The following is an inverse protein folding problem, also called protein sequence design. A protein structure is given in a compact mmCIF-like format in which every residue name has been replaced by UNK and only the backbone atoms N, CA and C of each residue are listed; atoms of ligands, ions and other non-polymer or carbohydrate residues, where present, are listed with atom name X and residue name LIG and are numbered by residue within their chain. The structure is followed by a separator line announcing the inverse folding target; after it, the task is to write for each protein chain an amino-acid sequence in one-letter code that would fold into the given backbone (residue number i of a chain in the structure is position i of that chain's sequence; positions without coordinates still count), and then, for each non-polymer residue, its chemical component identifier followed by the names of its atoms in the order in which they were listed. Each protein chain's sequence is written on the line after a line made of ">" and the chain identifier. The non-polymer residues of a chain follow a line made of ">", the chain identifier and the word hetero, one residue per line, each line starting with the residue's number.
data_IF_563325350191
#
_entry.id   IF_563325350191
#
_cell.length_a   1.000
_cell.length_b   1.000
_cell.length_c   1.000
_cell.angle_alpha   90.00
_cell.angle_beta   90.00
_cell.angle_gamma   90.00
#
_symmetry.space_group_name_H-M   'P 1'
#
loop_
_entity.id
_entity.type
_entity.pdbx_description
1 polymer ?
#
# COMPACT_ATOMS: atom_id res chain seq x y z
N UNK A 1 89.13 2.61 -20.08
CA UNK A 1 88.98 3.59 -18.95
C UNK A 1 87.42 3.89 -19.46
N UNK A 2 86.36 3.43 -19.29
CA UNK A 2 84.95 4.13 -19.15
C UNK A 2 83.78 3.52 -18.40
N UNK A 3 83.69 4.16 -17.17
CA UNK A 3 82.31 3.46 -16.28
C UNK A 3 81.21 3.51 -17.15
N UNK A 4 80.77 2.36 -17.02
CA UNK A 4 79.23 2.17 -17.17
C UNK A 4 78.48 2.48 -16.67
N UNK A 5 78.12 3.54 -15.72
CA UNK A 5 76.49 3.48 -14.92
C UNK A 5 75.78 2.76 -15.29
N UNK A 6 74.94 1.75 -14.21
CA UNK A 6 73.96 0.89 -13.89
C UNK A 6 73.13 1.52 -13.43
N UNK A 7 71.86 1.50 -13.97
CA UNK A 7 70.47 2.31 -13.72
C UNK A 7 69.61 1.73 -12.77
N UNK A 8 69.18 1.45 -11.65
CA UNK A 8 69.18 0.88 -10.69
C UNK A 8 67.41 1.21 -10.95
N UNK A 9 66.52 -0.09 -10.95
CA UNK A 9 65.28 -0.16 -11.01
C UNK A 9 64.23 0.13 -9.88
N UNK A 10 63.55 1.06 -9.53
CA UNK A 10 63.25 1.13 -8.31
C UNK A 10 61.95 0.06 -7.91
N UNK A 11 62.59 -1.07 -7.01
CA UNK A 11 61.34 -1.72 -6.54
C UNK A 11 59.75 -1.66 -6.05
N UNK A 12 59.09 -0.41 -6.50
CA UNK A 12 57.75 0.05 -6.00
C UNK A 12 56.42 -0.09 -6.66
N UNK A 13 57.36 -0.30 -8.17
CA UNK A 13 56.10 -0.66 -9.37
C UNK A 13 55.96 -1.82 -9.75
N UNK A 14 55.52 -2.41 -8.70
CA UNK A 14 54.72 -3.49 -9.15
C UNK A 14 53.14 -3.36 -7.96
N UNK A 15 53.85 -2.53 -6.98
CA UNK A 15 52.45 -1.89 -5.69
C UNK A 15 51.75 -1.06 -6.18
N UNK A 16 51.89 -0.10 -7.29
CA UNK A 16 50.45 0.58 -7.98
C UNK A 16 50.03 -0.08 -8.54
N UNK A 17 50.27 -1.20 -9.60
CA UNK A 17 49.28 -1.69 -10.58
C UNK A 17 48.50 -2.78 -9.94
N UNK A 18 48.71 -2.87 -8.53
CA UNK A 18 47.87 -4.12 -7.83
C UNK A 18 46.39 -3.48 -7.43
N UNK A 19 46.97 -1.92 -6.49
CA UNK A 19 45.80 -1.09 -5.86
C UNK A 19 45.47 -0.36 -7.39
N UNK A 20 45.62 -0.17 -8.23
CA UNK A 20 44.88 0.41 -9.46
C UNK A 20 43.81 -0.83 -9.90
N UNK A 21 44.20 -2.47 -10.35
CA UNK A 21 43.15 -3.20 -10.24
C UNK A 21 42.17 -3.45 -9.07
N UNK A 22 42.38 -3.30 -7.90
CA UNK A 22 41.66 -3.81 -6.76
C UNK A 22 40.68 -2.45 -7.16
N UNK A 23 40.56 -1.34 -7.78
CA UNK A 23 39.70 -0.32 -7.33
C UNK A 23 38.42 -0.31 -8.53
N UNK A 24 38.49 -1.08 -9.37
CA UNK A 24 37.75 -1.65 -10.32
C UNK A 24 36.79 -3.06 -10.12
N UNK A 25 37.39 -3.50 -9.29
CA UNK A 25 36.46 -4.61 -9.28
C UNK A 25 35.18 -4.50 -7.87
N UNK A 26 35.41 -3.32 -7.59
CA UNK A 26 34.17 -2.55 -6.13
C UNK A 26 32.80 -2.01 -6.77
N UNK A 27 32.89 -1.15 -8.35
CA UNK A 27 31.91 -0.82 -8.16
C UNK A 27 30.58 -1.57 -9.20
N UNK A 28 30.82 -2.62 -9.40
CA UNK A 28 29.55 -3.84 -10.16
C UNK A 28 28.01 -3.87 -9.41
N UNK A 29 28.18 -3.53 -8.71
CA UNK A 29 26.78 -3.83 -8.03
C UNK A 29 25.74 -2.54 -7.58
N UNK A 30 26.25 -1.67 -7.94
CA UNK A 30 24.90 -0.36 -7.43
C UNK A 30 24.59 0.70 -9.08
N UNK A 31 25.42 0.39 -10.05
CA UNK A 31 24.89 1.29 -10.82
C UNK A 31 23.45 1.30 -11.84
N UNK A 32 22.98 -0.12 -11.91
CA UNK A 32 21.37 -0.72 -12.42
C UNK A 32 20.42 0.03 -11.95
N UNK A 33 20.54 0.23 -10.51
CA UNK A 33 19.61 1.08 -9.80
C UNK A 33 19.42 2.88 -9.76
N UNK A 34 20.30 3.20 -10.36
CA UNK A 34 21.08 4.65 -10.54
C UNK A 34 20.66 5.25 -11.58
N UNK A 35 20.41 4.16 -12.82
CA UNK A 35 19.72 4.68 -14.16
C UNK A 35 18.23 4.11 -14.88
N UNK A 36 17.50 3.71 -13.99
CA UNK A 36 16.45 3.24 -13.52
C UNK A 36 15.19 4.41 -13.52
N UNK A 37 14.77 4.90 -14.69
CA UNK A 37 14.02 5.77 -14.48
C UNK A 37 12.77 6.00 -13.30
N UNK A 38 12.14 7.19 -12.41
CA UNK A 38 10.98 6.65 -11.37
C UNK A 38 10.04 6.86 -12.21
N UNK A 39 8.92 5.75 -11.41
CA UNK A 39 7.80 5.88 -12.48
C UNK A 39 6.75 6.92 -12.26
N UNK A 40 5.75 7.00 -12.81
CA UNK A 40 4.96 8.47 -13.37
C UNK A 40 3.03 7.80 -12.58
N UNK A 41 2.40 8.58 -13.18
CA UNK A 41 1.08 8.10 -12.28
C UNK A 41 0.81 8.24 -11.20
N UNK A 42 -0.58 8.51 -10.86
CA UNK A 42 -1.25 8.61 -9.84
C UNK A 42 -1.54 7.08 -9.15
N UNK A 43 -1.59 6.94 -7.47
CA UNK A 43 -1.81 5.86 -6.98
C UNK A 43 -2.95 5.41 -7.64
N UNK A 44 -2.81 3.72 -7.77
CA UNK A 44 -4.61 3.22 -8.10
C UNK A 44 -5.04 3.70 -9.43
N UNK A 45 -3.92 4.55 -10.32
CA UNK A 45 -4.20 4.14 -11.93
C UNK A 45 -3.66 3.19 -12.93
N UNK A 46 -3.94 2.17 -13.52
CA UNK A 46 -3.61 1.18 -14.68
C UNK A 46 -3.67 2.08 -15.76
N UNK A 47 -2.81 1.96 -16.79
CA UNK A 47 -2.69 1.95 -18.18
C UNK A 47 -2.31 0.65 -18.83
N UNK A 48 -4.00 0.13 -19.36
CA UNK A 48 -4.37 -1.04 -20.18
C UNK A 48 -3.79 -0.54 -21.90
N UNK A 49 -2.63 -1.45 -21.82
CA UNK A 49 -2.23 -1.22 -23.38
C UNK A 49 -3.44 -2.37 -24.50
N UNK A 50 -3.65 -2.33 -25.25
CA UNK A 50 -4.49 -3.32 -26.39
C UNK A 50 -5.52 -2.46 -26.79
N UNK A 51 -5.07 -3.22 -28.41
CA UNK A 51 -5.24 -2.94 -29.71
C UNK A 51 -7.15 -2.86 -29.17
N UNK A 52 -7.72 -1.81 -30.15
CA UNK A 52 -9.07 -1.50 -30.06
C UNK A 52 -9.73 -2.25 -30.06
N UNK A 53 -9.78 -2.81 -31.26
CA UNK A 53 -10.08 -4.78 -31.58
C UNK A 53 -10.94 -5.14 -30.33
N UNK A 54 -9.30 -5.85 -29.45
CA UNK A 54 -9.66 -6.50 -28.44
C UNK A 54 -10.44 -5.73 -27.28
N UNK A 55 -10.39 -4.42 -27.19
CA UNK A 55 -10.86 -3.82 -26.09
C UNK A 55 -12.45 -3.52 -26.25
N UNK A 56 -13.05 -3.37 -27.23
CA UNK A 56 -14.27 -3.15 -28.05
C UNK A 56 -15.30 -4.78 -27.74
N UNK A 57 -14.24 -5.60 -28.17
CA UNK A 57 -14.91 -6.79 -27.77
C UNK A 57 -15.52 -7.28 -26.27
N UNK A 58 -15.54 -8.63 -26.45
CA UNK A 58 -15.96 -9.35 -24.98
C UNK A 58 -15.12 -9.76 -24.31
N UNK A 59 -13.43 -9.55 -24.47
CA UNK A 59 -12.67 -10.04 -23.82
C UNK A 59 -12.34 -8.82 -23.03
N UNK A 60 -12.07 -7.41 -23.79
CA UNK A 60 -12.16 -6.01 -23.12
C UNK A 60 -13.19 -5.91 -22.00
N UNK A 61 -14.80 -6.11 -22.74
CA UNK A 61 -15.54 -5.77 -21.34
C UNK A 61 -15.48 -6.94 -20.04
N UNK A 62 -14.63 -8.21 -20.21
CA UNK A 62 -14.74 -9.23 -19.02
C UNK A 62 -13.28 -8.50 -17.95
N UNK A 63 -12.11 -7.68 -18.52
CA UNK A 63 -11.34 -7.21 -18.34
C UNK A 63 -11.62 -6.31 -17.40
N UNK A 64 -12.28 -5.16 -18.00
CA UNK A 64 -13.25 -3.48 -17.15
C UNK A 64 -14.18 -4.64 -16.24
N UNK A 65 -14.79 -5.45 -16.35
CA UNK A 65 -15.71 -5.83 -15.24
C UNK A 65 -15.03 -6.29 -13.88
N UNK A 66 -13.56 -6.78 -14.56
CA UNK A 66 -12.51 -7.76 -12.95
C UNK A 66 -11.75 -6.07 -12.26
N UNK A 67 -11.76 -5.13 -13.33
CA UNK A 67 -11.63 -4.19 -12.61
C UNK A 67 -11.90 -2.96 -12.60
N UNK A 68 -13.21 -3.11 -12.69
CA UNK A 68 -14.25 -2.22 -12.20
C UNK A 68 -14.89 -2.30 -11.08
N UNK A 69 -14.52 -2.92 -9.65
CA UNK A 69 -14.79 -3.15 -8.19
C UNK A 69 -14.47 -1.37 -7.54
N UNK A 70 -15.79 -1.60 -6.60
CA UNK A 70 -15.76 -0.49 -6.20
C UNK A 70 -15.04 -0.73 -4.79
N UNK A 71 -14.09 0.11 -3.91
CA UNK A 71 -13.45 0.38 -2.77
C UNK A 71 -14.66 0.01 -1.90
N UNK A 72 -15.07 -1.08 -0.74
CA UNK A 72 -15.29 -1.37 0.39
C UNK A 72 -15.52 -0.14 1.04
N UNK A 73 -16.41 0.06 1.70
CA UNK A 73 -16.81 1.36 3.15
C UNK A 73 -16.46 2.73 2.96
N UNK A 74 -16.88 2.98 1.48
CA UNK A 74 -17.07 4.70 1.29
C UNK A 74 -18.41 5.19 1.49
N UNK A 75 -18.82 6.25 1.68
CA UNK A 75 -19.99 6.66 1.75
C UNK A 75 -20.49 6.86 0.47
N UNK A 76 -19.74 6.80 -0.76
CA UNK A 76 -20.38 6.38 -2.14
C UNK A 76 -19.47 5.48 -3.05
N UNK A 77 -20.32 5.26 -4.06
CA UNK A 77 -19.31 4.47 -4.69
C UNK A 77 -18.01 4.89 -5.33
N UNK A 78 -16.95 4.38 -5.36
CA UNK A 78 -15.67 4.81 -6.15
C UNK A 78 -14.84 3.66 -6.45
N UNK A 79 -14.53 3.33 -7.65
CA UNK A 79 -14.02 2.67 -8.48
C UNK A 79 -12.35 2.57 -7.99
N UNK A 80 -12.00 1.09 -7.80
CA UNK A 80 -10.58 0.91 -7.11
C UNK A 80 -9.72 1.27 -7.86
N UNK A 81 -10.02 1.85 -9.22
CA UNK A 81 -8.81 1.61 -9.85
C UNK A 81 -9.33 2.71 -11.03
N UNK A 82 -8.44 3.58 -11.64
CA UNK A 82 -8.97 4.83 -12.82
C UNK A 82 -8.11 4.10 -13.88
N UNK A 83 -8.69 3.09 -14.85
CA UNK A 83 -8.18 2.96 -15.70
C UNK A 83 -7.89 3.94 -17.63
N UNK A 84 -6.87 3.64 -17.65
CA UNK A 84 -6.13 4.54 -19.14
C UNK A 84 -5.94 3.66 -20.09
N UNK A 85 -6.32 3.89 -21.37
CA UNK A 85 -6.28 3.21 -22.34
C UNK A 85 -5.07 3.66 -23.24
N UNK A 86 -4.77 2.65 -23.99
CA UNK A 86 -3.61 3.13 -25.23
C UNK A 86 -3.63 1.79 -26.17
N UNK A 87 -3.33 2.20 -27.18
CA UNK A 87 -3.01 0.92 -28.77
C UNK A 87 -1.79 0.53 -28.42
N UNK A 88 -1.14 -0.38 -29.05
CA UNK A 88 0.05 -0.92 -28.89
C UNK A 88 0.96 -0.16 -29.68
N UNK A 89 1.04 0.41 -30.63
CA UNK A 89 1.29 1.36 -31.00
C UNK A 89 2.03 2.75 -30.72
N UNK A 90 1.22 3.53 -29.77
CA UNK A 90 1.17 4.23 -29.34
C UNK A 90 1.61 4.26 -27.51
N UNK A 91 2.03 3.11 -27.05
CA UNK A 91 2.91 2.64 -26.32
C UNK A 91 4.59 3.06 -26.63
N UNK A 92 4.49 4.13 -26.34
CA UNK A 92 6.02 5.05 -26.41
C UNK A 92 6.56 5.33 -25.01
N UNK A 93 7.85 5.51 -24.97
CA UNK A 93 9.18 5.39 -23.96
C UNK A 93 8.24 6.59 -23.04
N UNK A 94 7.27 7.51 -23.13
CA UNK A 94 6.31 8.37 -21.91
C UNK A 94 5.35 7.42 -21.17
N UNK A 95 4.43 6.92 -21.89
CA UNK A 95 3.73 5.88 -22.09
C UNK A 95 4.51 4.75 -20.52
N UNK A 96 5.62 4.27 -20.91
CA UNK A 96 6.28 2.87 -20.35
C UNK A 96 7.07 3.50 -18.88
N UNK A 97 6.60 4.70 -19.00
CA UNK A 97 6.78 5.23 -17.11
C UNK A 97 5.81 4.98 -16.32
N UNK A 98 4.60 4.28 -16.87
CA UNK A 98 3.16 4.49 -15.83
C UNK A 98 3.98 3.09 -14.76
N UNK A 99 3.22 3.53 -13.82
CA UNK A 99 3.93 2.48 -12.62
C UNK A 99 2.55 1.47 -12.43
N UNK A 100 1.58 1.45 -13.06
CA UNK A 100 1.01 0.00 -13.16
C UNK A 100 0.61 0.36 -14.84
N UNK A 101 0.97 -0.78 -15.36
CA UNK A 101 0.81 -1.17 -17.08
C UNK A 101 0.44 -2.87 -17.15
N UNK A 102 -0.72 -2.85 -17.76
CA UNK A 102 -1.33 -4.32 -17.97
C UNK A 102 -1.93 -4.33 -19.58
N UNK A 103 -0.64 -4.56 -20.23
CA UNK A 103 -0.68 -5.75 -20.99
C UNK A 103 -1.27 -6.56 -22.00
N UNK A 104 -2.40 -6.64 -23.08
CA UNK A 104 -3.35 -7.03 -23.87
C UNK A 104 -2.57 -7.56 -25.01
N UNK A 105 -1.97 -8.81 -24.89
CA UNK A 105 -1.63 -9.67 -26.39
C UNK A 105 -2.33 -10.89 -26.78
N UNK A 106 -3.02 -10.80 -28.29
CA UNK A 106 -3.26 -11.75 -28.60
C UNK A 106 -2.61 -11.51 -30.34
N UNK A 107 -2.22 -13.37 -30.08
CA UNK A 107 -1.20 -13.17 -31.11
C UNK A 107 -1.52 -14.71 -31.57
N UNK A 108 -2.02 -15.63 -32.20
CA UNK A 108 -2.42 -16.72 -32.35
C UNK A 108 -1.09 -17.48 -33.04
N UNK A 109 -0.48 -16.64 -34.07
CA UNK A 109 0.74 -17.27 -34.22
C UNK A 109 2.26 -17.78 -33.36
N UNK A 110 1.81 -17.00 -32.65
CA UNK A 110 3.60 -16.68 -31.15
C UNK A 110 2.65 -17.39 -29.73
N UNK A 111 1.66 -17.25 -29.81
CA UNK A 111 1.06 -18.15 -28.20
C UNK A 111 0.49 -19.59 -28.61
N UNK A 112 1.00 -20.60 -28.04
CA UNK A 112 -0.13 -21.28 -28.01
C UNK A 112 -1.02 -21.56 -26.82
N UNK A 113 -0.97 -21.21 -26.30
CA UNK A 113 -2.09 -21.42 -24.81
C UNK A 113 -1.94 -19.34 -24.05
N UNK A 114 -2.76 -19.29 -23.55
CA UNK A 114 -3.29 -18.21 -22.92
C UNK A 114 -2.53 -18.33 -21.41
N UNK A 115 -1.83 -17.33 -20.84
CA UNK A 115 -0.85 -17.04 -19.77
C UNK A 115 -1.00 -15.64 -19.39
N UNK A 116 -0.77 -15.60 -18.16
CA UNK A 116 -0.44 -14.36 -17.00
C UNK A 116 0.51 -14.57 -16.31
N UNK A 117 1.36 -13.63 -16.81
CA UNK A 117 3.11 -13.06 -16.04
C UNK A 117 2.70 -11.42 -15.37
N UNK A 118 3.33 -11.44 -14.94
CA UNK A 118 4.09 -10.33 -14.12
C UNK A 118 5.49 -9.56 -13.82
N UNK A 119 5.68 -8.64 -13.95
CA UNK A 119 7.19 -8.03 -13.53
C UNK A 119 6.85 -7.17 -12.74
N UNK A 120 8.59 -6.64 -12.09
CA UNK A 120 8.44 -5.47 -11.43
C UNK A 120 9.70 -4.89 -12.05
N UNK A 121 9.79 -3.28 -12.24
CA UNK A 121 10.46 -2.24 -12.61
C UNK A 121 11.18 -2.54 -13.91
N UNK A 122 10.28 -3.35 -14.77
CA UNK A 122 10.90 -3.01 -16.28
C UNK A 122 11.35 -1.85 -17.20
N UNK A 123 10.57 -0.66 -17.10
CA UNK A 123 10.96 0.58 -17.30
C UNK A 123 11.04 1.61 -16.70
N UNK A 124 10.37 1.53 -15.66
CA UNK A 124 10.93 2.37 -14.60
C UNK A 124 10.35 1.79 -13.19
N UNK A 125 10.97 2.33 -11.80
CA UNK A 125 11.16 1.99 -10.79
C UNK A 125 10.33 2.99 -9.81
N UNK A 126 9.25 2.62 -9.06
CA UNK A 126 8.24 1.49 -8.55
C UNK A 126 7.44 1.28 -9.77
N UNK A 127 7.49 -0.06 -10.13
CA UNK A 127 6.51 -0.46 -11.60
C UNK A 127 6.59 -1.37 -10.84
N UNK A 128 5.13 -2.18 -11.38
CA UNK A 128 4.02 -3.46 -12.09
C UNK A 128 3.73 -3.06 -13.61
N UNK A 129 3.80 -4.16 -14.26
CA UNK A 129 4.03 -4.70 -15.39
C UNK A 129 2.76 -6.11 -15.58
N UNK A 130 2.01 -6.11 -15.63
CA UNK A 130 1.26 -7.29 -15.70
C UNK A 130 0.70 -7.55 -17.41
N UNK A 131 1.22 -8.50 -17.51
CA UNK A 131 1.16 -9.22 -19.12
C UNK A 131 -0.31 -10.46 -19.73
N UNK A 132 -1.33 -10.32 -20.47
CA UNK A 132 -2.26 -11.20 -20.19
C UNK A 132 -1.71 -11.59 -22.10
N UNK A 133 -1.78 -12.98 -22.78
CA UNK A 133 -1.00 -13.22 -23.55
C UNK A 133 -2.32 -14.41 -24.22
N UNK A 134 -2.62 -14.66 -25.27
CA UNK A 134 -3.59 -15.57 -25.48
C UNK A 134 -3.49 -15.86 -27.47
N UNK A 135 -3.52 -17.12 -27.36
CA UNK A 135 -3.79 -17.06 -28.89
C UNK A 135 -4.94 -16.36 -29.94
N UNK A 136 -6.55 -16.30 -28.88
CA UNK A 136 -7.44 -15.84 -29.29
C UNK A 136 -8.41 -15.11 -28.26
N UNK A 137 -9.51 -14.54 -28.59
CA UNK A 137 -10.33 -13.83 -27.72
C UNK A 137 -10.81 -15.02 -26.21
N UNK A 138 -11.15 -15.99 -27.10
CA UNK A 138 -11.67 -17.11 -25.91
C UNK A 138 -10.85 -17.68 -24.46
N UNK A 139 -9.45 -17.57 -25.42
CA UNK A 139 -8.50 -18.00 -24.41
C UNK A 139 -8.34 -16.56 -23.44
N UNK A 140 -8.53 -15.80 -24.03
CA UNK A 140 -8.24 -14.50 -22.93
C UNK A 140 -9.34 -13.93 -22.13
N UNK A 141 -10.27 -14.45 -22.55
CA UNK A 141 -11.91 -14.48 -21.65
C UNK A 141 -11.52 -15.34 -20.43
N UNK A 142 -11.31 -16.68 -20.64
CA UNK A 142 -10.71 -18.11 -19.84
C UNK A 142 -10.02 -17.12 -18.71
N UNK A 143 -8.72 -16.68 -19.62
CA UNK A 143 -7.73 -16.50 -18.36
C UNK A 143 -8.13 -15.34 -17.63
N UNK A 144 -8.78 -14.26 -18.21
CA UNK A 144 -9.32 -13.47 -17.38
C UNK A 144 -10.22 -13.68 -15.88
N UNK A 145 -11.62 -14.74 -16.35
CA UNK A 145 -12.06 -15.32 -16.10
C UNK A 145 -11.47 -15.69 -14.47
N UNK A 146 -10.62 -16.70 -14.70
CA UNK A 146 -9.50 -17.48 -13.43
C UNK A 146 -9.05 -15.94 -12.63
N UNK A 147 -8.19 -15.24 -13.47
CA UNK A 147 -7.39 -14.35 -12.47
C UNK A 147 -8.12 -13.18 -11.92
N UNK A 148 -9.59 -13.01 -12.63
CA UNK A 148 -10.95 -11.30 -12.09
C UNK A 148 -10.51 -11.19 -10.84
N UNK A 149 -10.43 -12.17 -9.78
CA UNK A 149 -10.29 -12.01 -8.69
C UNK A 149 -8.79 -11.51 -7.60
N UNK A 150 -7.85 -11.96 -8.72
CA UNK A 150 -6.65 -11.42 -7.99
C UNK A 150 -5.68 -10.67 -8.72
N UNK A 151 -6.41 -10.02 -9.61
CA UNK A 151 -5.66 -9.12 -10.57
C UNK A 151 -6.07 -7.80 -9.98
N UNK A 152 -7.05 -7.29 -9.27
CA UNK A 152 -7.38 -6.53 -8.47
C UNK A 152 -6.19 -6.56 -7.56
N UNK A 153 -6.52 -7.50 -6.55
CA UNK A 153 -5.77 -7.65 -5.47
C UNK A 153 -4.23 -7.46 -5.37
N UNK A 154 -3.32 -7.90 -6.70
CA UNK A 154 -2.31 -7.99 -7.04
C UNK A 154 -1.97 -6.34 -6.94
N UNK A 155 -2.81 -5.40 -8.07
CA UNK A 155 -2.30 -4.05 -7.99
C UNK A 155 -2.84 -3.38 -6.61
N UNK A 156 -3.50 -3.66 -5.97
CA UNK A 156 -3.79 -2.93 -5.08
C UNK A 156 -2.30 -3.26 -3.65
N UNK A 157 -2.25 -4.52 -3.77
CA UNK A 157 -0.89 -4.52 -3.01
C UNK A 157 0.19 -4.35 -3.55
N UNK A 158 0.80 -3.98 -4.79
CA UNK A 158 1.60 -3.12 -4.98
C UNK A 158 1.55 -1.62 -4.55
N UNK A 159 0.45 -1.40 -4.84
CA UNK A 159 0.22 0.20 -4.52
C UNK A 159 0.28 0.40 -2.54
N UNK A 160 -0.01 -0.66 -1.80
CA UNK A 160 0.35 -0.86 -0.54
C UNK A 160 1.47 -1.21 0.00
N UNK A 161 2.28 -1.56 -0.86
CA UNK A 161 3.71 -1.76 -1.16
C UNK A 161 4.66 -0.43 -0.93
N UNK A 162 4.63 0.08 -2.24
CA UNK A 162 4.96 1.52 -2.59
C UNK A 162 4.76 2.71 -1.49
N UNK A 163 3.54 2.55 -0.56
CA UNK A 163 3.36 3.09 0.16
C UNK A 163 3.67 3.06 1.62
N UNK A 164 3.92 1.95 1.95
CA UNK A 164 4.53 1.32 2.84
C UNK A 164 6.35 1.67 2.81
N UNK A 165 6.77 1.17 1.72
CA UNK A 165 7.93 1.69 1.38
C UNK A 165 8.36 2.97 1.57
N UNK A 166 7.47 4.02 0.79
CA UNK A 166 7.73 5.21 1.06
C UNK A 166 7.02 5.96 2.93
N UNK A 167 6.65 5.39 3.48
CA UNK A 167 6.64 5.38 4.49
C UNK A 167 7.69 4.95 5.73
N UNK A 168 8.45 4.25 5.50
CA UNK A 168 10.00 3.60 6.20
C UNK A 168 10.72 5.25 5.76
N UNK A 169 10.58 5.91 5.60
CA UNK A 169 11.66 7.43 5.06
C UNK A 169 10.94 8.97 5.39
N UNK A 170 9.39 8.41 5.07
CA UNK A 170 8.55 10.04 5.68
C UNK A 170 7.58 9.32 6.41
N UNK A 171 7.58 8.70 7.69
CA UNK A 171 6.87 8.53 9.01
C UNK A 171 7.08 10.02 9.85
N UNK A 172 6.14 9.45 10.80
CA UNK A 172 6.32 10.69 11.94
C UNK A 172 7.12 10.09 13.07
N UNK A 173 7.96 10.66 13.17
CA UNK A 173 9.10 10.15 14.13
C UNK A 173 8.36 10.47 15.34
N UNK A 174 7.38 11.29 16.03
CA UNK A 174 6.77 11.69 17.04
C UNK A 174 5.71 10.73 17.58
N UNK A 175 4.91 10.58 16.15
CA UNK A 175 3.49 9.25 16.25
C UNK A 175 4.53 8.26 17.10
N UNK A 176 5.55 7.57 15.73
CA UNK A 176 5.78 6.43 16.42
C UNK A 176 6.47 6.06 17.94
N UNK A 177 7.24 7.27 18.16
CA UNK A 177 7.52 7.50 19.35
C UNK A 177 6.61 7.23 20.58
N UNK A 178 5.51 7.95 20.66
CA UNK A 178 4.38 8.01 21.47
C UNK A 178 3.52 6.61 21.64
N UNK A 179 3.56 6.08 20.30
CA UNK A 179 3.01 4.92 20.19
C UNK A 179 4.19 3.71 20.75
N UNK A 180 5.12 3.37 21.01
CA UNK A 180 6.42 3.02 21.35
C UNK A 180 6.36 3.09 23.12
N UNK A 181 6.09 4.56 23.32
CA UNK A 181 6.10 4.62 24.76
C UNK A 181 5.02 4.00 25.53
N UNK A 182 3.53 4.41 24.60
CA UNK A 182 2.40 4.23 25.71
C UNK A 182 1.93 2.32 25.30
N UNK A 183 1.90 1.78 23.84
CA UNK A 183 1.52 0.66 23.59
C UNK A 183 2.80 -0.40 23.66
N UNK A 184 4.00 0.08 23.53
CA UNK A 184 5.31 -1.05 23.48
C UNK A 184 5.22 -1.24 21.49
N UNK A 185 4.41 -0.75 20.85
CA UNK A 185 3.99 -1.35 19.39
C UNK A 185 4.99 -0.46 18.45
N UNK A 186 5.20 -0.56 17.49
CA UNK A 186 5.72 0.46 16.64
C UNK A 186 4.53 0.03 14.90
N UNK A 187 5.08 1.25 14.75
CA UNK A 187 3.86 1.72 12.93
C UNK A 187 4.66 3.38 12.94
N UNK A 188 3.94 3.11 11.87
CA UNK A 188 4.33 4.05 10.56
C UNK A 188 3.15 4.96 10.20
N UNK A 189 3.06 6.21 10.18
CA UNK A 189 2.18 7.42 9.83
C UNK A 189 2.95 8.08 9.24
N UNK A 190 2.38 8.77 8.48
CA UNK A 190 2.76 9.95 7.40
C UNK A 190 3.41 11.18 8.47
N UNK A 191 3.88 11.56 8.13
CA UNK A 191 4.55 12.97 8.73
C UNK A 191 3.52 13.99 8.74
N UNK A 192 2.94 14.05 8.27
CA UNK A 192 1.67 15.59 8.18
C UNK A 192 0.35 15.24 8.80
N UNK A 193 0.50 14.29 9.86
CA UNK A 193 -0.05 13.98 10.54
C UNK A 193 0.42 15.00 12.12
N UNK A 194 0.06 16.35 12.23
CA UNK A 194 0.79 17.05 13.08
C UNK A 194 0.28 17.87 14.25
N UNK A 195 -0.87 17.25 14.40
CA UNK A 195 -2.05 17.05 15.17
C UNK A 195 -1.98 16.37 16.30
N UNK A 196 -2.06 16.32 17.45
CA UNK A 196 -1.99 15.00 18.41
C UNK A 196 -2.98 14.71 19.85
N UNK A 197 -3.71 14.07 20.40
CA UNK A 197 -4.11 14.27 21.47
C UNK A 197 -4.20 12.16 22.00
N UNK A 198 -3.43 13.07 23.41
CA UNK A 198 -3.39 11.09 24.12
C UNK A 198 -4.36 11.32 25.38
N UNK A 199 -5.01 9.55 25.39
CA UNK A 199 -5.64 9.51 26.14
C UNK A 199 -5.26 8.30 26.74
N UNK A 200 -5.81 7.65 28.02
CA UNK A 200 -5.79 6.39 29.07
C UNK A 200 -5.67 5.01 27.89
N UNK A 201 -4.73 4.79 27.49
CA UNK A 201 -4.64 3.78 26.44
C UNK A 201 -5.86 4.26 25.29
N UNK A 202 -4.86 5.24 24.56
CA UNK A 202 -5.60 6.02 23.44
C UNK A 202 -4.48 6.75 23.24
N UNK A 203 -4.73 7.24 21.43
CA UNK A 203 -3.81 7.75 20.99
C UNK A 203 -4.56 8.24 19.55
N UNK A 204 -4.53 9.56 19.38
CA UNK A 204 -5.13 9.99 18.44
C UNK A 204 -4.47 11.30 17.45
N UNK A 205 -3.38 11.05 16.48
CA UNK A 205 -2.96 12.20 15.15
C UNK A 205 -3.99 12.51 14.01
N UNK A 206 -3.95 13.32 13.59
CA UNK A 206 -4.76 14.45 12.18
C UNK A 206 -4.11 15.09 11.47
N UNK A 207 -4.26 15.41 10.58
CA UNK A 207 -3.50 16.49 9.98
C UNK A 207 -4.33 17.75 10.13
N UNK A 208 -5.58 17.64 10.49
CA UNK A 208 -6.24 18.85 11.39
C UNK A 208 -6.80 19.91 10.06
N UNK A 209 -7.22 19.48 9.09
CA UNK A 209 -7.44 20.17 7.66
C UNK A 209 -8.99 20.32 7.55
N UNK A 210 -9.25 21.55 7.19
CA UNK A 210 -10.11 21.45 7.67
C UNK A 210 -11.60 21.20 5.95
N UNK A 211 -10.66 20.87 5.12
CA UNK A 211 -11.17 20.36 3.80
C UNK A 211 -10.86 18.41 3.45
N UNK A 212 -9.64 18.26 4.05
CA UNK A 212 -9.39 17.32 3.99
C UNK A 212 -8.51 16.38 5.39
N UNK A 213 -9.36 16.26 6.06
CA UNK A 213 -8.41 15.71 7.64
C UNK A 213 -8.12 13.89 7.41
N UNK A 214 -6.87 13.57 7.54
CA UNK A 214 -6.78 12.33 7.21
C UNK A 214 -6.27 11.71 9.05
N UNK A 215 -6.81 11.00 9.62
CA UNK A 215 -7.19 10.32 10.86
C UNK A 215 -6.08 9.33 11.29
N UNK A 216 -5.48 8.85 12.59
CA UNK A 216 -4.77 7.97 12.82
C UNK A 216 -5.16 7.61 14.35
N UNK A 217 -6.01 6.48 14.71
CA UNK A 217 -6.37 6.38 16.35
C UNK A 217 -5.63 4.91 16.37
N UNK A 218 -4.55 5.35 17.63
CA UNK A 218 -4.41 3.45 18.07
C UNK A 218 -5.10 3.30 19.67
N UNK A 219 -5.64 2.38 20.02
CA UNK A 219 -6.35 2.22 21.01
C UNK A 219 -6.30 0.66 21.77
N UNK A 220 -6.16 0.25 23.29
CA UNK A 220 -5.71 -1.35 23.77
C UNK A 220 -7.10 -1.29 24.38
N UNK A 221 -7.44 -2.64 24.77
CA UNK A 221 -7.75 -2.99 25.76
C UNK A 221 -7.81 -4.68 26.26
N UNK A 222 -7.87 -5.10 27.57
CA UNK A 222 -7.99 -6.11 27.73
C UNK A 222 -8.66 -7.01 26.73
N UNK A 223 -7.86 -8.42 26.72
CA UNK A 223 -9.09 -9.21 25.39
C UNK A 223 -9.49 -10.50 26.53
N UNK A 224 -10.75 -11.01 26.38
CA UNK A 224 -11.50 -11.28 27.22
C UNK A 224 -12.12 -12.51 26.05
N UNK A 225 -11.99 -12.80 25.05
CA UNK A 225 -12.24 -13.64 24.32
C UNK A 225 -12.32 -13.50 22.55
N UNK A 226 -13.08 -14.27 21.92
CA UNK A 226 -13.11 -14.43 20.44
C UNK A 226 -14.37 -12.92 20.29
N UNK A 227 -15.46 -12.75 21.09
CA UNK A 227 -15.99 -11.76 21.10
C UNK A 227 -15.87 -10.39 20.45
N UNK A 228 -14.70 -9.83 20.88
CA UNK A 228 -14.09 -8.86 20.48
C UNK A 228 -13.83 -8.77 18.82
N UNK A 229 -13.64 -9.44 17.89
CA UNK A 229 -13.75 -9.98 16.91
C UNK A 229 -14.87 -9.89 16.55
N UNK A 230 -15.93 -9.84 17.13
CA UNK A 230 -17.77 -9.59 16.02
C UNK A 230 -17.50 -8.14 15.84
N UNK A 231 -18.67 -8.32 14.61
CA UNK A 231 -18.77 -6.79 14.47
C UNK A 231 -19.76 -6.19 15.75
N UNK A 232 -20.49 -7.12 16.37
CA UNK A 232 -21.47 -5.97 17.40
C UNK A 232 -19.89 -5.81 18.68
N UNK A 233 -19.05 -6.67 19.03
CA UNK A 233 -18.26 -6.38 19.82
C UNK A 233 -17.24 -5.39 19.28
N UNK A 234 -16.44 -5.03 18.21
CA UNK A 234 -16.07 -3.95 17.48
C UNK A 234 -16.73 -2.74 17.60
N UNK A 235 -18.10 -2.86 16.86
CA UNK A 235 -18.51 -1.72 17.45
C UNK A 235 -19.00 -0.62 18.93
N UNK A 236 -19.10 -2.00 19.69
CA UNK A 236 -19.46 -1.44 20.71
C UNK A 236 -19.00 -0.76 21.77
N UNK A 237 -17.18 -1.53 21.19
CA UNK A 237 -15.98 -1.15 22.04
C UNK A 237 -15.46 0.39 21.47
N UNK A 238 -15.77 0.30 19.79
CA UNK A 238 -14.76 1.70 18.69
C UNK A 238 -16.35 2.55 19.63
N UNK A 239 -17.30 2.63 20.10
CA UNK A 239 -17.82 3.65 20.27
C UNK A 239 -17.80 4.42 21.69
N UNK A 240 -17.47 3.19 22.65
CA UNK A 240 -17.31 3.56 23.72
C UNK A 240 -15.84 4.65 23.81
N UNK A 241 -14.82 4.07 23.30
CA UNK A 241 -13.77 4.84 22.96
C UNK A 241 -13.27 6.39 22.36
N UNK A 242 -14.31 6.18 21.06
CA UNK A 242 -14.57 7.25 20.78
C UNK A 242 -15.13 8.23 21.18
N UNK A 243 -16.33 7.67 22.07
CA UNK A 243 -17.47 8.93 22.59
C UNK A 243 -16.72 9.54 24.12
N UNK A 244 -15.68 8.55 24.33
CA UNK A 244 -14.83 9.00 25.88
C UNK A 244 -13.99 10.38 25.08
N UNK A 245 -13.21 10.09 24.03
CA UNK A 245 -11.94 10.59 23.76
C UNK A 245 -12.12 11.11 22.18
N UNK A 246 -12.98 11.04 21.84
CA UNK A 246 -13.27 12.48 20.30
C UNK A 246 -15.15 12.74 20.52
N UNK A 247 -15.32 13.37 21.15
CA UNK A 247 -16.21 14.10 21.55
C UNK A 247 -16.84 15.34 20.25
N UNK A 248 -17.85 15.65 19.79
CA UNK A 248 -17.99 16.52 19.39
C UNK A 248 -18.07 18.08 19.36
N UNK A 249 -18.82 19.15 19.05
CA UNK A 249 -18.66 20.33 19.08
C UNK A 249 -19.31 20.71 20.67
N UNK A 250 -20.42 19.81 20.57
CA UNK A 250 -21.30 20.48 21.34
C UNK A 250 -21.29 19.00 22.52
N UNK A 251 -21.83 19.47 23.50
CA UNK A 251 -22.57 18.49 24.76
C UNK A 251 -23.39 17.22 24.18
N UNK A 252 -22.76 15.88 24.52
CA UNK A 252 -23.79 14.40 23.90
C UNK A 252 -23.33 14.38 22.39
N UNK A 253 -22.44 15.42 22.04
CA UNK A 253 -22.49 14.68 20.62
C UNK A 253 -20.71 14.10 20.59
N UNK A 254 -20.81 13.06 19.80
CA UNK A 254 -19.25 11.92 19.64
C UNK A 254 -19.44 11.37 18.39
N UNK A 255 -18.09 11.06 18.23
CA UNK A 255 -17.98 10.21 16.64
C UNK A 255 -18.36 8.88 17.36
N UNK A 256 -19.59 7.98 16.20
CA UNK A 256 -19.71 6.79 16.72
C UNK A 256 -19.55 6.00 14.99
N UNK A 257 -20.29 4.58 15.09
CA UNK A 257 -19.53 3.76 14.15
C UNK A 257 -21.58 3.60 12.86
N UNK A 258 -21.45 3.91 11.87
CA UNK A 258 -22.79 3.19 11.28
C UNK A 258 -22.75 1.78 11.30
N UNK A 259 -23.16 1.32 11.88
CA UNK A 259 -23.47 -0.56 11.80
C UNK A 259 -24.02 -1.11 10.34
N UNK A 260 -24.45 -0.65 9.88
CA UNK A 260 -25.14 -1.34 8.54
C UNK A 260 -24.19 -0.75 7.75
N UNK A 261 -23.34 0.07 7.42
CA UNK A 261 -22.40 0.32 6.24
C UNK A 261 -21.01 -0.02 7.32
N UNK A 262 -20.80 -1.34 7.92
CA UNK A 262 -19.87 -1.80 8.50
C UNK A 262 -19.54 -3.33 8.23
N UNK A 263 -18.40 -3.79 7.67
CA UNK A 263 -18.13 -4.69 7.54
C UNK A 263 -16.99 -5.18 8.55
N UNK A 264 -16.70 -7.21 8.47
CA UNK A 264 -15.76 -7.36 9.53
C UNK A 264 -15.43 -8.57 8.55
N UNK A 265 -13.98 -8.66 7.82
CA UNK A 265 -13.19 -9.59 7.82
C UNK A 265 -11.92 -10.38 8.22
N UNK A 266 -11.81 -11.28 8.66
CA UNK A 266 -10.27 -12.27 8.94
C UNK A 266 -9.50 -12.11 8.15
N UNK A 267 -7.75 -12.18 8.05
CA UNK A 267 -6.97 -12.45 7.47
C UNK A 267 -5.64 -12.70 7.96
N UNK A 268 -4.76 -13.50 7.04
CA UNK A 268 -3.73 -13.75 7.90
C UNK A 268 -2.50 -12.68 7.01
N UNK A 269 -1.75 -12.53 7.99
CA UNK A 269 -0.46 -11.83 7.72
C UNK A 269 0.49 -11.88 8.23
N UNK A 270 1.74 -12.75 8.24
CA UNK A 270 3.29 -12.40 8.75
C UNK A 270 2.90 -13.74 10.02
N UNK A 271 2.37 -14.66 9.83
CA UNK A 271 2.03 -15.88 10.83
C UNK A 271 0.82 -15.41 11.84
N UNK A 272 0.23 -14.29 12.11
CA UNK A 272 -0.93 -13.38 12.46
C UNK A 272 -2.42 -13.65 11.71
N UNK A 273 -3.39 -13.45 12.45
CA UNK A 273 -4.73 -12.83 12.25
C UNK A 273 -4.96 -11.58 12.84
N UNK A 274 -5.39 -11.47 11.59
CA UNK A 274 -5.90 -10.10 11.76
C UNK A 274 -7.22 -9.69 11.10
N UNK A 275 -7.87 -9.06 11.85
CA UNK A 275 -9.26 -8.83 12.26
C UNK A 275 -9.60 -7.29 11.30
N UNK A 276 -9.73 -7.22 10.24
CA UNK A 276 -9.84 -5.91 9.74
C UNK A 276 -11.32 -5.30 9.38
N UNK A 277 -11.74 -4.28 10.10
CA UNK A 277 -12.95 -3.19 9.86
C UNK A 277 -13.12 -2.76 8.94
N UNK A 278 -13.53 -2.84 8.24
CA UNK A 278 -14.35 -1.55 7.09
C UNK A 278 -15.86 -1.06 7.74
N UNK A 279 -15.69 0.56 7.62
CA UNK A 279 -16.91 1.33 7.68
C UNK A 279 -17.31 2.60 7.66
N UNK A 280 -18.46 3.20 8.09
CA UNK A 280 -18.60 4.71 8.16
C UNK A 280 -18.50 5.43 9.65
N UNK A 281 -17.47 6.58 9.72
CA UNK A 281 -17.86 6.74 11.18
C UNK A 281 -18.89 8.03 10.97
N UNK A 282 -19.53 8.34 12.13
CA UNK A 282 -20.57 9.68 12.11
C UNK A 282 -20.26 10.43 13.75
N UNK A 283 -20.39 11.67 13.55
CA UNK A 283 -21.05 12.62 14.60
C UNK A 283 -22.43 12.35 14.82
N UNK A 284 -22.59 11.70 15.97
CA UNK A 284 -24.12 11.72 16.80
C UNK A 284 -24.33 13.45 16.95
N UNK A 285 -25.28 13.45 16.20
CA UNK A 285 -26.03 14.68 16.18
C UNK A 285 -25.37 16.11 14.95
N UNK A 286 -24.66 15.69 14.09
CA UNK A 286 -23.78 16.37 13.46
C UNK A 286 -23.87 15.52 11.81
N UNK A 287 -23.86 16.30 10.81
CA UNK A 287 -23.75 15.68 9.49
C UNK A 287 -22.35 15.45 9.07
N UNK A 288 -21.25 15.60 9.98
CA UNK A 288 -20.09 14.77 9.84
C UNK A 288 -19.77 13.39 10.05
N UNK A 289 -18.81 13.04 9.17
CA UNK A 289 -18.93 11.50 8.63
C UNK A 289 -17.96 11.14 7.74
N UNK A 290 -17.60 10.20 7.75
CA UNK A 290 -16.42 9.42 6.57
C UNK A 290 -16.24 8.10 6.67
N UNK A 291 -15.28 7.23 6.00
CA UNK A 291 -14.73 6.16 5.48
C UNK A 291 -13.66 5.82 6.93
N UNK A 292 -13.76 4.73 7.54
CA UNK A 292 -12.72 4.02 8.40
C UNK A 292 -12.29 2.69 7.71
N UNK A 293 -10.82 2.53 8.44
CA UNK A 293 -10.24 0.95 8.61
C UNK A 293 -9.75 0.70 9.46
N UNK A 294 -9.88 -0.27 10.00
CA UNK A 294 -9.42 -0.61 11.56
C UNK A 294 -8.87 -1.96 11.45
N UNK A 295 -7.64 -2.32 11.94
CA UNK A 295 -6.85 -3.25 11.91
C UNK A 295 -6.86 -3.81 13.54
N UNK A 296 -7.26 -5.03 13.62
CA UNK A 296 -7.46 -5.32 15.61
C UNK A 296 -6.82 -6.55 15.54
N UNK A 297 -5.48 -6.50 16.03
CA UNK A 297 -4.68 -7.91 16.56
C UNK A 297 -4.62 -8.32 18.29
N UNK A 298 -3.89 -9.42 18.87
CA UNK A 298 -3.68 -9.65 19.90
C UNK A 298 -2.65 -9.79 20.23
N UNK A 299 -2.29 -8.57 21.34
CA UNK A 299 -1.11 -8.30 21.91
C UNK A 299 -0.69 -9.66 22.72
N UNK A 300 -0.44 -11.06 22.57
CA UNK A 300 -0.44 -12.02 23.67
C UNK A 300 0.64 -11.49 24.53
N UNK A 301 1.38 -11.18 24.74
CA UNK A 301 2.47 -10.40 25.92
C UNK A 301 1.70 -9.59 27.00
N UNK A 302 0.68 -8.53 26.29
CA UNK A 302 0.19 -8.23 27.24
C UNK A 302 -1.28 -8.49 27.46
N UNK A 303 -1.50 -9.46 27.34
CA UNK A 303 -3.07 -10.24 26.93
C UNK A 303 -4.16 -8.96 26.71
N UNK A 304 -4.35 -8.06 25.78
CA UNK A 304 -4.74 -7.21 24.82
C UNK A 304 -5.21 -6.93 23.49
N UNK A 305 -6.05 -6.64 23.17
CA UNK A 305 -6.74 -6.35 21.64
C UNK A 305 -6.14 -5.10 21.66
N UNK A 306 -5.05 -4.90 20.62
CA UNK A 306 -4.61 -3.37 20.11
C UNK A 306 -5.25 -3.10 18.67
N UNK A 307 -5.90 -2.36 18.78
CA UNK A 307 -6.60 -1.48 17.65
C UNK A 307 -6.19 -0.27 16.95
N UNK A 308 -5.61 -0.33 15.64
CA UNK A 308 -5.13 0.57 14.54
C UNK A 308 -6.06 0.95 13.70
N UNK A 309 -6.43 2.66 13.61
CA UNK A 309 -7.79 2.82 12.80
C UNK A 309 -7.58 3.89 12.27
N UNK A 310 -7.47 4.06 10.75
CA UNK A 310 -7.46 5.01 9.97
C UNK A 310 -8.60 5.47 9.69
N UNK A 311 -8.92 7.04 9.55
CA UNK A 311 -10.27 7.67 9.20
C UNK A 311 -10.09 8.81 8.42
N UNK A 312 -11.02 9.23 7.93
CA UNK A 312 -10.60 10.56 6.87
C UNK A 312 -12.14 11.54 7.17
N UNK A 313 -12.06 12.17 6.80
CA UNK A 313 -12.96 13.94 6.99
C UNK A 313 -12.61 13.98 5.42
N UNK A 314 -13.53 14.52 4.53
CA UNK A 314 -13.16 15.10 3.59
C UNK A 314 -14.41 15.78 2.96
N UNK A 315 -15.27 16.45 2.85
CA UNK A 315 -16.74 16.47 2.41
C UNK A 315 -16.52 16.96 1.02
N UNK A 316 -17.44 16.73 0.06
CA UNK A 316 -16.75 17.36 -1.40
C UNK A 316 -16.29 16.24 -2.57
N UNK A 317 -15.28 15.52 -1.59
CA UNK A 317 -14.05 14.93 -2.76
C UNK A 317 -14.17 13.54 -2.12
N UNK A 318 -13.72 13.01 -3.61
CA UNK A 318 -12.88 11.51 -3.53
C UNK A 318 -12.14 10.88 -2.82
N UNK A 319 -12.62 9.97 -1.54
CA UNK A 319 -12.18 9.95 -0.27
C UNK A 319 -11.27 8.41 -0.34
N UNK A 320 -11.78 7.88 -1.64
CA UNK A 320 -10.57 6.39 -2.27
C UNK A 320 -9.22 6.65 -2.18
N UNK A 321 -8.37 7.31 -2.67
CA UNK A 321 -7.20 7.23 -2.54
C UNK A 321 -6.98 7.64 -1.28
N UNK A 322 -7.34 8.90 -0.32
CA UNK A 322 -6.98 9.26 0.96
C UNK A 322 -7.17 8.47 2.04
N UNK A 323 -8.33 7.36 1.66
CA UNK A 323 -8.27 6.23 2.79
C UNK A 323 -7.07 5.12 2.70
N UNK A 324 -7.18 4.56 1.09
CA UNK A 324 -6.04 3.58 0.88
C UNK A 324 -4.52 4.01 1.54
N UNK A 325 -3.98 5.42 0.91
CA UNK A 325 -2.88 5.88 1.46
C UNK A 325 -2.98 5.76 2.93
N UNK A 326 -3.59 5.84 3.55
CA UNK A 326 -3.82 5.94 5.19
C UNK A 326 -3.68 4.76 5.55
N UNK A 327 -4.33 3.54 4.77
CA UNK A 327 -4.75 1.84 5.55
C UNK A 327 -3.13 1.72 5.45
N UNK A 328 -2.19 2.01 4.73
CA UNK A 328 -0.93 1.24 4.17
C UNK A 328 -0.22 1.75 5.64
N UNK A 329 -0.39 1.85 6.40
CA UNK A 329 0.55 2.95 7.83
C UNK A 329 -0.21 1.27 8.49
N UNK A 330 -1.50 0.78 8.64
CA UNK A 330 -2.36 -0.20 9.51
C UNK A 330 -1.29 -1.46 9.24
N UNK A 331 -0.72 -1.73 8.12
CA UNK A 331 0.08 -3.00 7.44
C UNK A 331 1.72 -2.92 8.01
N UNK A 332 1.90 -1.78 8.56
CA UNK A 332 3.68 -1.45 9.51
C UNK A 332 3.45 -1.58 10.74
N UNK A 333 1.97 -1.73 11.42
CA UNK A 333 1.45 -2.26 13.29
C UNK A 333 2.46 -3.52 12.99
N UNK A 334 3.51 -3.00 14.07
CA UNK A 334 4.23 -4.37 15.37
C UNK A 334 3.79 -4.58 16.34
N UNK A 335 3.89 -5.78 17.15
CA UNK A 335 3.55 -5.87 18.02
C UNK A 335 4.38 -6.57 19.06
N UNK A 336 4.44 -6.62 20.55
CA UNK A 336 5.37 -7.42 21.12
C UNK A 336 5.55 -8.22 20.34
N UNK A 337 6.71 -8.75 20.14
CA UNK A 337 7.32 -10.40 20.07
C UNK A 337 6.86 -10.85 18.24
N UNK A 338 6.15 -9.89 17.29
CA UNK A 338 6.42 -10.07 16.58
C UNK A 338 8.01 -10.07 16.35
N UNK A 339 8.57 -10.81 15.54
CA UNK A 339 9.52 -11.51 14.71
C UNK A 339 10.25 -10.38 13.46
N UNK A 340 11.05 -9.62 13.57
CA UNK A 340 11.73 -9.33 11.89
C UNK A 340 11.00 -10.14 11.18
N UNK A 341 10.54 -10.11 10.49
CA UNK A 341 10.76 -11.21 9.39
C UNK A 341 11.25 -10.35 8.13
N UNK A 342 12.61 -10.60 7.59
CA UNK A 342 13.06 -10.05 6.91
C UNK A 342 12.59 -10.91 5.30
N UNK A 343 11.36 -9.88 4.61
CA UNK A 343 11.64 -10.21 3.50
C UNK A 343 12.71 -10.54 2.73
N UNK A 344 12.34 -12.04 2.31
CA UNK A 344 13.20 -12.70 1.43
C UNK A 344 12.38 -12.74 0.49
#
# INVERSE_FOLDING_TARGET
>A
MKSGKRMGLCPWMPLLWVVLTGLCAACGGRLDGLLTPSSSGRPYEILVVASPAVWEHPAGRALWSALDTDVPGLPQPERAFRLMRTAPRNFDATLRLTRNILVLDLDKEKYPQASFTYARDVYAAPQLVVTLRAPDEDSLKAVLARCAASLPRLFTQEERKRRVAWLADHHSAYVAEQVKEQFACEVWVPAGLASYKTGRNFFWASTNAPTEDENFVMYAYPYTGAEAFTKAGFIHKRDSVMKENIPGAYAGMYMATDSLMTDVRLFAQGGDTICEVRGLWRVKGDFMGGPFVSHMRVDKIHQRVVVCEVFVYAPDRMKRNLIRQMEASLYTLKLPGDEETEDK
#
